data_IF_528003657724
#
_entry.id   IF_528003657724
#
_cell.length_a   1.000
_cell.length_b   1.000
_cell.length_c   1.000
_cell.angle_alpha   90.00
_cell.angle_beta   90.00
_cell.angle_gamma   90.00
#
_symmetry.space_group_name_H-M   'P 1'
#
loop_
_entity.id
_entity.type
_entity.pdbx_description
1 polymer ?
#
# COMPACT_ATOMS: atom_id res chain seq x y z
N UNK A 1 -30.55 45.20 -52.69
CA UNK A 1 -29.71 45.71 -51.53
C UNK A 1 -29.94 44.02 -50.11
N UNK A 2 -30.11 43.07 -50.98
CA UNK A 2 -30.42 42.03 -49.52
C UNK A 2 -29.02 40.84 -49.34
N UNK A 3 -28.59 40.91 -50.36
CA UNK A 3 -27.49 39.48 -50.39
C UNK A 3 -25.97 39.88 -49.29
N UNK A 4 -26.24 41.51 -49.54
CA UNK A 4 -24.58 41.55 -48.50
C UNK A 4 -25.03 41.45 -46.97
N UNK A 5 -25.87 41.20 -46.31
CA UNK A 5 -26.66 41.00 -44.95
C UNK A 5 -26.37 39.01 -44.59
N UNK A 6 -26.61 38.51 -45.66
CA UNK A 6 -26.50 37.57 -45.43
C UNK A 6 -25.32 36.61 -45.51
N UNK A 7 -24.69 37.04 -46.50
CA UNK A 7 -22.92 36.61 -46.34
C UNK A 7 -22.28 36.97 -45.29
N UNK A 8 -22.39 38.38 -44.55
CA UNK A 8 -21.69 38.21 -42.98
C UNK A 8 -22.56 37.39 -42.11
N UNK A 9 -23.44 37.35 -41.75
CA UNK A 9 -24.49 36.52 -41.03
C UNK A 9 -23.31 34.97 -41.10
N UNK A 10 -23.51 34.04 -41.94
CA UNK A 10 -22.59 33.09 -42.86
C UNK A 10 -21.00 33.08 -42.42
N UNK A 11 -20.80 34.37 -41.74
CA UNK A 11 -19.01 34.46 -41.97
C UNK A 11 -18.91 34.83 -40.00
N UNK A 12 -19.99 35.10 -39.56
CA UNK A 12 -19.70 34.91 -38.54
C UNK A 12 -20.17 33.55 -37.91
N UNK A 13 -21.34 33.17 -38.37
CA UNK A 13 -21.46 31.77 -37.69
C UNK A 13 -19.91 30.99 -38.11
N UNK A 14 -19.22 30.96 -39.13
CA UNK A 14 -18.35 30.23 -39.05
C UNK A 14 -17.29 30.27 -38.58
N UNK A 15 -16.38 31.66 -38.26
CA UNK A 15 -15.99 31.86 -37.63
C UNK A 15 -15.96 31.66 -35.51
N UNK A 16 -17.63 31.21 -35.26
CA UNK A 16 -17.72 31.14 -33.97
C UNK A 16 -17.52 29.68 -33.90
N UNK A 17 -17.85 28.57 -35.18
CA UNK A 17 -17.45 27.85 -35.18
C UNK A 17 -16.02 26.80 -35.28
N UNK A 18 -15.41 27.93 -35.71
CA UNK A 18 -13.82 27.80 -35.61
C UNK A 18 -13.07 28.06 -34.45
N UNK A 19 -13.76 29.19 -33.97
CA UNK A 19 -13.36 29.15 -32.35
C UNK A 19 -13.45 28.23 -31.33
N UNK A 20 -14.82 27.86 -31.66
CA UNK A 20 -15.03 26.80 -30.85
C UNK A 20 -14.28 25.48 -31.09
N UNK A 21 -14.19 25.19 -32.02
CA UNK A 21 -13.12 24.09 -32.93
C UNK A 21 -11.67 24.49 -32.03
N UNK A 22 -11.25 25.07 -32.33
CA UNK A 22 -9.97 25.45 -31.67
C UNK A 22 -9.53 25.40 -30.06
N UNK A 23 -11.01 25.69 -29.59
CA UNK A 23 -10.82 25.81 -28.08
C UNK A 23 -11.38 24.00 -27.35
N UNK A 24 -12.06 23.45 -28.17
CA UNK A 24 -12.06 21.97 -28.01
C UNK A 24 -11.35 20.82 -27.72
N UNK A 25 -9.88 21.45 -28.68
CA UNK A 25 -8.24 20.32 -27.60
C UNK A 25 -8.09 20.89 -27.11
N UNK A 26 -8.09 21.91 -26.06
CA UNK A 26 -7.69 22.53 -25.07
C UNK A 26 -8.62 21.55 -23.97
N UNK A 27 -9.85 22.28 -24.24
CA UNK A 27 -10.94 21.27 -23.17
C UNK A 27 -10.68 19.79 -23.12
N UNK A 28 -10.70 19.33 -24.47
CA UNK A 28 -10.49 17.41 -24.32
C UNK A 28 -8.82 17.03 -23.51
N UNK A 29 -7.80 18.08 -23.65
CA UNK A 29 -6.53 17.84 -23.11
C UNK A 29 -6.42 17.89 -21.55
N UNK A 30 -7.24 19.32 -21.01
CA UNK A 30 -7.57 19.40 -19.94
C UNK A 30 -8.21 18.53 -18.97
N UNK A 31 -9.48 18.04 -19.45
CA UNK A 31 -10.30 17.16 -18.95
C UNK A 31 -9.74 15.75 -18.90
N UNK A 32 -8.71 15.62 -19.47
CA UNK A 32 -8.15 14.27 -20.06
C UNK A 32 -7.13 14.20 -18.87
N UNK A 33 -5.82 15.60 -18.64
CA UNK A 33 -5.03 15.45 -17.11
C UNK A 33 -5.62 15.31 -16.32
N UNK A 34 -7.37 16.40 -15.91
CA UNK A 34 -7.20 15.87 -14.49
C UNK A 34 -8.07 14.09 -13.88
N UNK A 35 -8.64 13.51 -15.11
CA UNK A 35 -8.82 12.31 -14.71
C UNK A 35 -7.25 11.33 -14.75
N UNK A 36 -7.00 11.69 -15.83
CA UNK A 36 -5.39 10.41 -15.66
C UNK A 36 -4.42 11.01 -14.31
N UNK A 37 -4.82 12.37 -14.06
CA UNK A 37 -4.17 12.27 -12.43
C UNK A 37 -4.63 11.75 -11.42
N UNK A 38 -6.39 11.87 -11.40
CA UNK A 38 -7.00 11.49 -10.21
C UNK A 38 -6.62 9.83 -10.29
N UNK A 39 -6.72 9.05 -11.28
CA UNK A 39 -6.63 7.64 -11.66
C UNK A 39 -5.24 7.26 -11.04
N UNK A 40 -4.15 7.90 -11.83
CA UNK A 40 -2.54 8.02 -11.12
C UNK A 40 -2.77 7.70 -9.84
N UNK A 41 -2.96 8.86 -9.19
CA UNK A 41 -3.24 9.07 -7.90
C UNK A 41 -3.81 7.94 -7.33
N UNK A 42 -4.75 7.10 -7.38
CA UNK A 42 -5.32 6.04 -7.13
C UNK A 42 -3.95 4.58 -6.99
N UNK A 43 -3.86 3.98 -8.26
CA UNK A 43 -2.56 3.68 -8.57
C UNK A 43 -1.76 3.65 -7.73
N UNK A 44 -0.94 4.54 -7.36
CA UNK A 44 -0.12 4.88 -6.77
C UNK A 44 -0.44 4.57 -5.45
N UNK A 45 -1.27 4.75 -4.84
CA UNK A 45 -2.12 4.47 -3.27
C UNK A 45 -2.25 3.03 -3.21
N UNK A 46 -2.57 2.15 -4.05
CA UNK A 46 -2.67 0.93 -4.16
C UNK A 46 -1.30 0.57 -3.98
N UNK A 47 -0.29 0.79 -4.84
CA UNK A 47 0.46 0.32 -4.60
C UNK A 47 1.47 0.69 -3.49
N UNK A 48 1.37 1.57 -2.89
CA UNK A 48 2.13 2.07 -1.55
C UNK A 48 1.54 1.48 -0.67
N UNK A 49 -0.01 0.81 -0.23
CA UNK A 49 -0.19 0.05 0.14
C UNK A 49 0.33 -1.70 -0.04
N UNK A 50 0.05 -2.04 -1.23
CA UNK A 50 0.79 -3.05 -1.46
C UNK A 50 2.66 -3.21 -1.11
N UNK A 51 3.13 -2.25 -1.10
CA UNK A 51 4.73 -2.50 -0.87
C UNK A 51 4.68 -2.66 0.85
N UNK A 52 3.95 -1.45 1.23
CA UNK A 52 3.79 -1.92 2.79
C UNK A 52 3.80 -3.43 3.46
N UNK A 53 2.62 -4.03 2.86
CA UNK A 53 2.09 -4.91 2.92
C UNK A 53 3.21 -6.18 2.75
N UNK A 54 3.70 -5.48 1.45
CA UNK A 54 5.25 -6.88 1.77
C UNK A 54 6.25 -6.84 2.33
N UNK A 55 6.93 -5.35 2.75
CA UNK A 55 7.68 -4.85 3.44
C UNK A 55 7.25 -5.84 5.04
N UNK A 56 6.30 -5.57 5.39
CA UNK A 56 5.81 -6.01 6.67
C UNK A 56 5.91 -7.71 6.40
N UNK A 57 5.82 -8.55 5.86
CA UNK A 57 5.42 -9.56 5.02
C UNK A 57 6.88 -9.95 5.42
N UNK A 58 7.65 -9.37 4.75
CA UNK A 58 9.05 -9.28 5.05
C UNK A 58 10.17 -9.39 6.10
N UNK A 59 9.94 -8.50 6.96
CA UNK A 59 10.03 -8.47 8.09
C UNK A 59 9.75 -9.26 9.36
N UNK A 60 8.52 -9.73 9.04
CA UNK A 60 7.99 -11.35 9.94
C UNK A 60 8.74 -12.21 9.71
N UNK A 61 8.77 -12.74 8.24
CA UNK A 61 9.76 -13.80 8.13
C UNK A 61 11.05 -13.76 8.33
N UNK A 62 11.96 -12.20 7.88
CA UNK A 62 13.18 -11.92 8.72
C UNK A 62 13.38 -12.01 10.54
N UNK A 63 12.42 -11.56 10.87
CA UNK A 63 11.92 -11.81 12.18
C UNK A 63 12.45 -13.30 12.70
N UNK A 64 11.80 -14.22 11.85
CA UNK A 64 11.36 -15.85 12.21
C UNK A 64 12.69 -16.30 11.55
N UNK A 65 13.17 -16.30 10.55
CA UNK A 65 14.63 -16.75 9.85
C UNK A 65 15.33 -16.74 11.29
N UNK A 66 15.83 -15.62 11.75
CA UNK A 66 16.50 -15.29 12.67
C UNK A 66 16.60 -15.76 13.95
N UNK A 67 15.03 -15.84 14.59
CA UNK A 67 14.71 -16.68 15.39
C UNK A 67 15.50 -18.15 15.32
N UNK A 68 14.88 -18.61 14.50
CA UNK A 68 15.18 -20.05 14.13
C UNK A 68 16.50 -20.57 14.20
N UNK A 69 17.22 -19.38 13.29
CA UNK A 69 18.39 -19.89 13.18
C UNK A 69 19.00 -19.68 14.33
N UNK A 70 18.35 -18.81 15.31
CA UNK A 70 19.37 -18.24 16.95
C UNK A 70 19.11 -19.71 17.34
N UNK A 71 18.14 -20.40 17.59
CA UNK A 71 17.63 -21.21 18.21
C UNK A 71 18.10 -22.57 17.91
N UNK A 72 18.35 -23.20 16.41
CA UNK A 72 18.88 -23.73 16.07
C UNK A 72 20.26 -23.98 16.20
N UNK A 73 21.44 -22.82 16.26
CA UNK A 73 22.49 -22.83 16.72
C UNK A 73 22.71 -22.86 18.22
N UNK A 74 21.49 -22.86 19.11
CA UNK A 74 21.69 -22.78 21.00
C UNK A 74 21.05 -24.12 21.01
N UNK A 75 20.04 -25.06 20.19
CA UNK A 75 20.33 -26.33 20.24
C UNK A 75 21.07 -27.42 20.04
N UNK A 76 22.38 -26.98 19.14
CA UNK A 76 23.31 -27.69 18.92
C UNK A 76 24.36 -27.31 19.62
N UNK A 77 24.55 -26.66 20.20
CA UNK A 77 25.54 -25.89 20.87
C UNK A 77 26.07 -26.97 22.20
N UNK A 78 27.17 -27.56 22.41
CA UNK A 78 27.50 -28.24 23.60
C UNK A 78 27.53 -27.82 24.84
N UNK A 79 27.67 -26.65 25.06
CA UNK A 79 27.29 -25.94 26.28
C UNK A 79 25.54 -24.94 26.55
N UNK A 80 24.98 -25.51 25.38
CA UNK A 80 23.48 -25.68 25.98
C UNK A 80 23.21 -26.86 26.79
N UNK A 81 22.60 -26.61 28.32
CA UNK A 81 22.39 -27.53 29.56
C UNK A 81 20.84 -27.34 29.15
N UNK A 82 20.06 -28.06 28.65
CA UNK A 82 18.53 -28.27 28.99
C UNK A 82 17.81 -28.82 29.72
N UNK A 83 18.52 -28.82 31.03
CA UNK A 83 18.40 -28.61 31.97
C UNK A 83 18.75 -27.70 33.27
N UNK A 84 19.27 -26.79 32.38
CA UNK A 84 19.29 -25.36 33.27
C UNK A 84 18.31 -24.27 32.93
N UNK A 85 17.65 -24.38 34.30
CA UNK A 85 16.33 -23.42 34.10
C UNK A 85 16.49 -22.04 33.74
N UNK A 86 17.45 -21.69 33.55
CA UNK A 86 17.97 -19.99 33.01
C UNK A 86 18.46 -19.89 31.55
N UNK A 87 18.73 -20.97 30.90
CA UNK A 87 18.74 -21.04 29.60
C UNK A 87 17.35 -21.52 28.69
N UNK A 88 16.83 -22.34 29.88
CA UNK A 88 14.98 -22.33 29.59
C UNK A 88 14.20 -21.07 29.55
N UNK A 89 14.47 -20.38 30.17
CA UNK A 89 13.71 -19.05 30.04
C UNK A 89 14.39 -18.31 29.26
N UNK A 90 15.64 -17.71 28.98
CA UNK A 90 16.62 -17.22 27.58
C UNK A 90 15.31 -17.63 26.49
N UNK A 91 15.32 -19.39 26.21
CA UNK A 91 14.42 -19.64 24.97
C UNK A 91 13.11 -19.27 25.09
N UNK A 92 12.60 -19.32 26.15
CA UNK A 92 11.19 -18.99 26.46
C UNK A 92 10.99 -17.51 25.99
N UNK A 93 11.86 -16.76 26.76
CA UNK A 93 11.59 -15.24 26.27
C UNK A 93 11.92 -14.88 24.98
N UNK A 94 12.82 -15.16 24.48
CA UNK A 94 13.38 -15.48 22.81
C UNK A 94 12.27 -16.16 21.45
N UNK A 95 11.64 -17.00 22.59
CA UNK A 95 10.41 -17.50 21.42
C UNK A 95 9.16 -16.46 21.72
N UNK A 96 8.97 -15.87 22.81
CA UNK A 96 7.87 -14.92 23.15
C UNK A 96 7.92 -13.69 22.92
N UNK A 97 9.29 -13.13 21.83
CA UNK A 97 9.84 -11.88 21.46
C UNK A 97 9.25 -11.93 20.03
N UNK A 98 9.85 -13.40 19.53
CA UNK A 98 9.60 -13.83 18.23
C UNK A 98 8.00 -13.84 18.05
N UNK A 99 6.83 -14.40 18.85
CA UNK A 99 5.78 -14.43 18.38
C UNK A 99 4.81 -13.64 18.90
N UNK A 100 5.67 -12.30 19.85
CA UNK A 100 4.94 -10.66 19.82
C UNK A 100 4.59 -10.45 17.85
N UNK A 101 5.80 -10.69 17.05
CA UNK A 101 6.22 -9.74 15.62
C UNK A 101 4.93 -10.29 14.77
N UNK A 102 3.92 -11.82 15.38
CA UNK A 102 2.87 -12.60 14.48
C UNK A 102 1.41 -11.78 14.78
N UNK A 103 1.82 -11.06 16.13
CA UNK A 103 0.14 -10.75 16.16
C UNK A 103 -0.09 -9.58 17.06
N UNK A 104 -0.43 -8.34 15.78
CA UNK A 104 -0.84 -7.38 16.48
C UNK A 104 -2.57 -7.96 15.95
N UNK A 105 -2.86 -8.30 15.27
CA UNK A 105 -4.47 -8.51 15.29
C UNK A 105 -5.05 -10.17 16.19
N UNK A 106 -4.50 -11.16 16.65
CA UNK A 106 -4.93 -12.26 17.30
C UNK A 106 -4.77 -11.74 18.89
N UNK A 107 -4.34 -10.45 18.73
CA UNK A 107 -4.11 -10.20 20.48
C UNK A 107 -5.09 -9.41 21.02
N UNK A 108 -6.61 -9.39 19.93
CA UNK A 108 -7.96 -9.37 20.62
C UNK A 108 -8.36 -10.43 20.84
N UNK A 109 -8.37 -10.96 19.80
CA UNK A 109 -9.11 -12.92 20.43
C UNK A 109 -8.13 -12.94 21.39
N UNK A 110 -7.16 -13.33 22.14
CA UNK A 110 -6.69 -13.48 23.15
C UNK A 110 -7.03 -12.78 24.14
N UNK A 111 -7.29 -11.18 24.47
CA UNK A 111 -7.50 -11.36 25.40
C UNK A 111 -9.16 -11.57 25.76
N UNK A 112 -10.06 -11.34 24.55
CA UNK A 112 -11.68 -11.42 24.64
C UNK A 112 -11.58 -12.99 25.30
N UNK A 113 -10.76 -14.04 25.31
CA UNK A 113 -10.50 -15.48 25.29
C UNK A 113 -10.42 -15.51 26.73
N UNK A 114 -9.08 -14.28 27.03
CA UNK A 114 -8.62 -14.46 28.44
C UNK A 114 -9.41 -13.65 29.34
N UNK A 115 -10.52 -13.12 29.46
CA UNK A 115 -11.60 -12.21 30.11
C UNK A 115 -12.81 -12.58 30.28
N UNK A 116 -13.01 -13.61 29.34
CA UNK A 116 -13.95 -14.66 29.32
C UNK A 116 -14.22 -16.02 30.20
N UNK A 117 -13.13 -16.10 31.11
CA UNK A 117 -13.19 -17.05 32.39
C UNK A 117 -13.30 -16.15 33.49
#
# INVERSE_FOLDING_TARGET
MSETTDSNRVKRCLNIIKLILAAFPSIIFGGFTIIFTLQQNHVSNENRKQDQLQADELNIRKTFETYIDHVSILLVDHKFNRSNPEHLLYLRVKTLTALRHVDVNRKTDLTVCLNTN
#
